data_IF_843288817084
#
_entry.id   IF_843288817084
#
_cell.length_a   1.000
_cell.length_b   1.000
_cell.length_c   1.000
_cell.angle_alpha   90.00
_cell.angle_beta   90.00
_cell.angle_gamma   90.00
#
_symmetry.space_group_name_H-M   'P 1'
#
loop_
_entity.id
_entity.type
_entity.pdbx_description
1 polymer ?
#
# COMPACT_ATOMS: atom_id res chain seq x y z
N UNK A 1 -14.31 9.93 -9.42
CA UNK A 1 -14.43 8.31 -10.02
C UNK A 1 -14.45 7.53 -8.85
N UNK A 2 -15.25 6.76 -7.91
CA UNK A 2 -15.49 5.93 -7.03
C UNK A 2 -15.71 4.23 -7.35
N UNK A 3 -15.81 3.24 -6.12
CA UNK A 3 -15.47 2.02 -6.78
C UNK A 3 -16.91 1.65 -7.03
N UNK A 4 -18.18 2.11 -6.26
CA UNK A 4 -20.01 2.23 -6.57
C UNK A 4 -20.18 2.78 -7.82
N UNK A 5 -19.62 3.92 -8.26
CA UNK A 5 -19.75 4.40 -9.47
C UNK A 5 -18.99 4.28 -10.92
N UNK A 6 -17.97 2.96 -10.55
CA UNK A 6 -17.02 2.71 -11.97
C UNK A 6 -18.01 1.83 -12.96
N UNK A 7 -17.73 2.10 -13.70
CA UNK A 7 -18.12 1.17 -15.18
C UNK A 7 -16.94 0.74 -15.87
N UNK A 8 -17.15 -0.73 -16.49
CA UNK A 8 -15.74 -1.19 -17.14
C UNK A 8 -15.79 -0.22 -18.27
N UNK A 9 -14.50 0.14 -17.98
CA UNK A 9 -14.21 0.91 -19.09
C UNK A 9 -13.90 3.13 -19.00
N UNK A 10 -14.08 2.72 -17.40
CA UNK A 10 -13.93 4.39 -17.59
C UNK A 10 -12.25 4.42 -17.17
N UNK A 11 -11.83 5.52 -17.47
CA UNK A 11 -10.45 5.67 -17.12
C UNK A 11 -9.83 6.79 -16.60
N UNK A 12 -9.31 6.82 -15.48
CA UNK A 12 -8.28 8.16 -15.17
C UNK A 12 -7.84 8.84 -15.99
N UNK A 13 -8.21 10.14 -16.24
CA UNK A 13 -7.69 11.00 -16.79
C UNK A 13 -6.35 11.92 -16.22
N UNK A 14 -5.92 12.74 -17.23
CA UNK A 14 -4.90 14.05 -16.43
C UNK A 14 -6.30 15.09 -15.71
N UNK A 15 -7.25 15.04 -15.90
CA UNK A 15 -8.51 16.12 -15.10
C UNK A 15 -8.35 16.05 -13.92
N UNK A 16 -8.19 16.86 -12.72
CA UNK A 16 -8.37 17.13 -11.29
C UNK A 16 -9.57 16.07 -10.89
N UNK A 17 -9.57 14.53 -10.52
CA UNK A 17 -10.23 14.11 -10.03
C UNK A 17 -10.29 13.40 -8.48
N UNK A 18 -11.34 13.38 -7.52
CA UNK A 18 -11.69 12.96 -6.70
C UNK A 18 -12.01 11.50 -6.85
N UNK A 19 -11.32 10.64 -6.08
CA UNK A 19 -10.87 9.06 -6.46
C UNK A 19 -11.55 8.61 -5.03
N UNK A 20 -12.43 8.05 -4.90
CA UNK A 20 -13.18 7.67 -3.24
C UNK A 20 -13.58 6.50 -3.30
N UNK A 21 -13.09 5.32 -2.30
CA UNK A 21 -13.51 4.31 -1.92
C UNK A 21 -14.57 4.27 -0.57
N UNK A 22 -15.82 4.28 -0.71
CA UNK A 22 -16.65 4.77 0.39
C UNK A 22 -16.87 3.42 1.50
N UNK A 23 -16.25 2.06 1.28
CA UNK A 23 -15.91 1.47 2.56
C UNK A 23 -14.69 0.24 2.29
N UNK A 24 -13.64 0.52 2.25
CA UNK A 24 -12.37 -0.20 1.99
C UNK A 24 -12.09 -1.13 2.99
N UNK A 25 -11.97 -2.41 2.67
CA UNK A 25 -11.82 -3.68 3.74
C UNK A 25 -13.34 -4.44 4.17
N UNK A 26 -14.36 -4.23 2.75
CA UNK A 26 -15.43 -4.63 2.79
C UNK A 26 -15.50 -6.23 3.24
N UNK A 27 -14.77 -7.39 3.11
CA UNK A 27 -14.41 -8.48 3.33
C UNK A 27 -14.41 -8.49 5.16
N UNK A 28 -13.55 -7.42 5.50
CA UNK A 28 -13.84 -6.94 7.01
C UNK A 28 -14.80 -6.28 7.71
N UNK A 29 -15.49 -5.97 7.14
CA UNK A 29 -16.49 -4.88 7.33
C UNK A 29 -17.82 -6.24 7.29
N UNK A 30 -18.35 -6.97 6.24
CA UNK A 30 -19.12 -8.01 6.57
C UNK A 30 -18.64 -8.87 7.74
N UNK A 31 -17.38 -8.94 8.31
CA UNK A 31 -17.13 -10.17 9.20
C UNK A 31 -17.20 -9.22 11.13
N UNK A 32 -16.89 -7.78 10.94
CA UNK A 32 -17.22 -7.08 11.51
C UNK A 32 -15.50 -6.60 12.26
N UNK A 33 -15.18 -7.43 11.50
CA UNK A 33 -13.19 -7.09 12.20
C UNK A 33 -12.82 -5.14 11.48
N UNK A 34 -12.24 -4.88 12.73
CA UNK A 34 -12.40 -3.08 13.16
C UNK A 34 -11.42 -2.59 12.39
N UNK A 35 -10.80 -3.09 11.06
CA UNK A 35 -9.80 -2.65 10.06
C UNK A 35 -10.34 -2.61 8.84
N UNK A 36 -11.34 -1.43 8.45
CA UNK A 36 -11.79 -0.97 7.40
C UNK A 36 -11.76 0.98 7.06
N UNK A 37 -12.00 1.36 6.42
CA UNK A 37 -11.58 2.65 6.02
C UNK A 37 -12.60 3.08 4.98
N UNK A 38 -13.19 4.27 5.19
CA UNK A 38 -13.15 5.60 3.96
C UNK A 38 -12.09 6.22 3.34
N UNK A 39 -12.16 5.53 2.33
CA UNK A 39 -10.59 6.68 1.35
C UNK A 39 -10.79 7.03 0.44
N UNK A 40 -10.82 8.58 0.30
CA UNK A 40 -10.63 9.91 -0.08
C UNK A 40 -9.63 10.64 -0.72
N UNK A 41 -9.20 10.31 -1.81
CA UNK A 41 -8.15 10.71 -2.28
C UNK A 41 -8.41 11.89 -3.62
N UNK A 42 -7.71 12.91 -4.12
CA UNK A 42 -7.88 13.77 -4.79
C UNK A 42 -6.75 13.85 -5.68
N UNK A 43 -6.79 13.71 -6.81
CA UNK A 43 -5.46 13.61 -7.90
C UNK A 43 -5.62 14.74 -9.18
N UNK A 44 -4.13 14.89 -9.64
CA UNK A 44 -3.93 16.24 -10.81
C UNK A 44 -3.29 15.62 -11.52
N UNK A 45 -3.64 15.42 -12.45
CA UNK A 45 -2.65 15.07 -13.80
C UNK A 45 -2.12 13.49 -13.73
N UNK A 46 -2.82 12.81 -12.82
CA UNK A 46 -2.79 11.09 -12.45
C UNK A 46 -1.46 11.79 -11.00
N UNK A 47 -1.15 12.17 -10.49
CA UNK A 47 -0.65 12.07 -9.25
C UNK A 47 -1.86 12.38 -8.24
N UNK A 48 -1.65 11.77 -6.99
CA UNK A 48 -2.25 12.26 -6.18
C UNK A 48 -1.87 13.13 -5.44
N UNK A 49 -2.39 14.01 -4.74
CA UNK A 49 -1.93 15.52 -4.01
C UNK A 49 -2.77 15.55 -2.80
N UNK A 50 -3.53 15.27 -2.36
CA UNK A 50 -4.60 15.31 -1.10
C UNK A 50 -5.26 13.86 -0.64
N UNK A 51 -5.06 13.12 0.02
CA UNK A 51 -5.37 11.80 1.02
C UNK A 51 -5.45 12.22 2.00
N UNK A 52 -7.04 11.79 2.55
CA UNK A 52 -7.78 11.22 3.75
C UNK A 52 -8.31 10.16 3.54
N UNK A 53 -8.11 9.35 4.96
CA UNK A 53 -7.95 7.59 5.09
C UNK A 53 -8.79 7.95 6.83
N UNK A 54 -9.70 7.30 6.89
CA UNK A 54 -10.83 7.47 7.99
C UNK A 54 -10.84 5.57 8.59
N UNK A 55 -10.79 5.36 9.77
CA UNK A 55 -11.35 4.43 10.49
C UNK A 55 -12.56 4.33 11.37
N UNK A 56 -13.78 4.31 11.10
CA UNK A 56 -14.40 4.89 12.17
C UNK A 56 -14.95 4.02 13.16
N UNK A 57 -14.03 2.66 13.34
CA UNK A 57 -14.48 1.84 13.97
C UNK A 57 -13.16 2.34 15.16
N UNK A 58 -11.93 3.00 14.90
CA UNK A 58 -10.72 3.10 15.89
C UNK A 58 -10.70 4.60 16.48
N UNK A 59 -11.56 5.71 15.49
CA UNK A 59 -11.36 7.35 14.78
C UNK A 59 -10.29 7.61 15.05
N UNK A 60 -9.65 6.96 14.34
CA UNK A 60 -8.16 7.01 13.37
C UNK A 60 -8.76 7.87 12.29
N UNK A 61 -8.26 9.28 11.92
CA UNK A 61 -8.48 9.81 10.59
C UNK A 61 -6.90 10.32 10.15
N UNK A 62 -6.63 9.42 9.23
CA UNK A 62 -4.70 9.98 8.60
C UNK A 62 -5.43 11.00 7.26
N UNK A 63 -4.64 11.76 7.12
CA UNK A 63 -4.98 13.19 6.30
C UNK A 63 -3.08 13.73 5.53
N UNK A 64 -3.16 13.91 4.70
CA UNK A 64 -2.48 14.56 3.79
C UNK A 64 -2.60 15.66 3.13
N UNK A 65 -1.47 16.56 2.59
CA UNK A 65 -1.76 17.52 1.44
C UNK A 65 -0.52 17.37 1.02
N UNK A 66 0.11 17.11 -0.96
CA UNK A 66 1.13 17.21 -1.51
C UNK A 66 1.49 18.37 -1.08
N UNK A 67 2.92 18.33 -0.36
CA UNK A 67 4.30 19.63 0.30
C UNK A 67 3.76 19.79 1.72
N UNK A 68 2.98 19.49 2.47
CA UNK A 68 2.16 19.98 3.59
C UNK A 68 2.57 18.48 4.55
N UNK A 69 3.24 17.65 4.49
CA UNK A 69 2.77 16.76 4.96
C UNK A 69 2.03 15.94 5.52
N UNK A 70 1.93 14.98 6.15
CA UNK A 70 0.65 14.05 6.33
C UNK A 70 0.54 14.06 8.46
N UNK A 71 -0.77 13.69 9.00
CA UNK A 71 -1.10 13.99 10.21
C UNK A 71 -2.07 12.51 10.16
N UNK A 72 -1.70 12.39 11.81
CA UNK A 72 -3.56 11.42 12.70
C UNK A 72 -4.04 12.07 13.10
N UNK A 73 -5.33 12.24 13.03
CA UNK A 73 -6.36 12.97 13.74
C UNK A 73 -5.93 14.65 13.88
N UNK A 74 -4.94 15.54 12.83
CA UNK A 74 -5.13 16.33 12.78
C UNK A 74 -4.21 17.13 13.15
N UNK A 75 -3.60 16.36 14.67
CA UNK A 75 -2.77 16.48 15.69
C UNK A 75 -0.84 15.99 15.59
N UNK A 76 -1.09 14.53 14.92
CA UNK A 76 0.20 14.29 15.55
C UNK A 76 0.79 14.04 13.59
N UNK A 77 1.87 14.58 13.82
CA UNK A 77 2.58 14.35 12.66
C UNK A 77 3.02 12.87 12.29
N UNK A 78 2.75 12.32 10.83
CA UNK A 78 3.75 11.26 10.65
C UNK A 78 4.74 11.12 10.02
N UNK A 79 6.15 10.39 10.41
CA UNK A 79 5.42 9.38 10.68
C UNK A 79 5.59 9.62 12.21
N UNK A 80 4.62 8.67 13.25
CA UNK A 80 4.82 8.87 14.90
C UNK A 80 6.06 9.02 15.94
N UNK A 81 7.10 8.28 15.15
CA UNK A 81 8.12 8.37 15.77
C UNK A 81 9.42 8.64 14.78
N UNK A 82 10.38 8.78 14.84
CA UNK A 82 12.01 9.25 14.33
C UNK A 82 12.04 7.31 13.38
N UNK A 83 11.91 7.40 12.48
CA UNK A 83 12.32 6.19 11.57
C UNK A 83 13.72 5.71 11.73
N UNK A 84 13.74 4.86 12.30
CA UNK A 84 14.60 3.49 12.41
C UNK A 84 15.41 3.76 10.81
N UNK A 85 16.85 3.16 10.45
CA UNK A 85 17.40 2.63 9.40
C UNK A 85 16.56 1.23 9.23
N UNK A 86 16.51 0.71 8.37
CA UNK A 86 16.02 -0.75 7.56
C UNK A 86 17.30 -1.12 7.01
N UNK A 87 17.25 -2.20 8.18
CA UNK A 87 18.72 -2.95 8.36
C UNK A 87 18.60 -4.25 6.98
N UNK A 88 17.58 -4.43 6.59
CA UNK A 88 17.13 -5.13 5.17
C UNK A 88 15.78 -5.61 5.81
N UNK A 89 15.28 -6.88 4.80
CA UNK A 89 14.19 -7.71 5.11
C UNK A 89 13.77 -8.59 6.49
N UNK A 90 14.67 -8.85 6.99
CA UNK A 90 14.86 -9.40 7.73
C UNK A 90 14.59 -8.80 9.28
N UNK A 91 14.37 -7.43 9.19
CA UNK A 91 14.27 -6.88 10.56
C UNK A 91 12.51 -5.94 10.47
N UNK A 92 12.16 -6.45 8.67
CA UNK A 92 10.45 -5.74 8.64
C UNK A 92 9.73 -6.53 8.20
N UNK A 93 8.37 -5.53 9.52
CA UNK A 93 7.08 -6.04 9.39
C UNK A 93 6.42 -5.86 7.97
N UNK A 94 5.84 -7.09 7.20
CA UNK A 94 5.61 -6.90 5.64
C UNK A 94 4.04 -7.37 5.71
N UNK A 95 3.05 -6.03 5.23
CA UNK A 95 1.82 -6.75 4.62
C UNK A 95 1.55 -7.02 3.30
N UNK A 96 1.17 -8.24 3.34
CA UNK A 96 1.21 -9.01 1.89
C UNK A 96 -0.40 -9.05 1.65
N UNK A 97 -0.94 -8.97 0.80
CA UNK A 97 -2.17 -8.91 0.74
C UNK A 97 -2.79 -10.21 -0.60
N UNK A 98 -3.85 -11.01 -0.73
CA UNK A 98 -4.45 -11.76 -1.46
C UNK A 98 -5.08 -11.11 -2.43
N UNK A 99 -6.03 -10.45 -1.87
CA UNK A 99 -6.89 -9.62 -3.06
C UNK A 99 -8.10 -10.75 -3.51
N UNK A 100 -8.71 -10.76 -3.92
CA UNK A 100 -10.07 -11.66 -4.80
C UNK A 100 -9.23 -12.76 -5.49
N UNK A 101 -7.91 -13.16 -6.41
CA UNK A 101 -7.75 -13.98 -7.48
C UNK A 101 -7.33 -14.89 -6.17
N UNK A 102 -7.80 -16.02 -6.67
CA UNK A 102 -7.38 -17.21 -5.60
C UNK A 102 -6.34 -18.60 -7.09
N UNK A 103 -6.18 -18.16 -8.33
CA UNK A 103 -5.81 -19.09 -9.27
C UNK A 103 -5.04 -18.18 -10.17
N UNK A 104 -4.35 -19.14 -11.02
CA UNK A 104 -3.45 -18.48 -12.35
C UNK A 104 -2.30 -17.90 -11.88
N UNK A 105 -1.79 -17.00 -13.01
CA UNK A 105 -0.44 -16.31 -12.64
C UNK A 105 -0.48 -15.39 -11.30
N UNK A 106 -0.64 -14.47 -10.84
CA UNK A 106 -0.99 -13.76 -9.90
C UNK A 106 -1.20 -13.98 -8.87
N UNK A 107 -1.90 -15.47 -8.46
CA UNK A 107 -2.36 -16.14 -6.87
C UNK A 107 -0.51 -16.71 -6.87
N UNK A 108 -0.02 -17.60 -8.04
CA UNK A 108 1.26 -18.17 -8.08
C UNK A 108 2.32 -17.21 -7.29
N UNK A 109 2.51 -15.75 -8.37
CA UNK A 109 3.55 -14.83 -8.19
C UNK A 109 3.25 -14.74 -6.55
N UNK A 110 1.97 -14.45 -5.75
CA UNK A 110 1.61 -13.93 -4.30
C UNK A 110 1.79 -14.93 -3.62
N UNK A 111 2.06 -16.42 -4.03
CA UNK A 111 1.99 -17.56 -2.66
C UNK A 111 3.48 -17.82 -2.65
N UNK A 112 4.11 -17.98 -4.06
CA UNK A 112 5.73 -18.22 -3.87
C UNK A 112 6.18 -16.66 -3.60
N UNK A 113 6.05 -15.77 -3.52
CA UNK A 113 6.79 -14.70 -3.07
C UNK A 113 6.75 -14.82 -1.45
N UNK A 114 5.30 -14.70 -1.07
CA UNK A 114 5.01 -15.09 0.54
C UNK A 114 5.92 -15.97 1.26
N UNK A 115 5.85 -17.31 0.20
CA UNK A 115 6.60 -18.22 0.82
C UNK A 115 8.26 -18.04 1.35
N UNK A 116 8.95 -16.99 0.22
CA UNK A 116 10.18 -16.80 0.03
C UNK A 116 10.60 -15.64 1.40
N UNK A 117 9.53 -14.77 1.23
CA UNK A 117 9.83 -13.63 2.82
C UNK A 117 9.47 -14.54 3.92
N UNK A 118 8.91 -15.13 3.68
CA UNK A 118 8.95 -15.94 5.24
C UNK A 118 9.88 -17.10 5.16
N UNK A 119 10.71 -17.70 4.46
CA UNK A 119 11.80 -18.90 4.15
C UNK A 119 13.27 -18.23 5.16
N UNK A 120 13.65 -19.03 5.88
CA UNK A 120 15.04 -18.79 6.49
C UNK A 120 16.52 -18.05 5.21
N UNK A 121 16.87 -17.41 5.54
CA UNK A 121 18.20 -16.81 4.72
C UNK A 121 19.06 -18.36 4.28
N UNK A 122 19.09 -18.90 4.74
CA UNK A 122 19.77 -20.70 4.60
C UNK A 122 19.16 -21.39 3.38
N UNK A 123 17.93 -20.60 3.58
CA UNK A 123 17.13 -21.05 1.82
C UNK A 123 16.29 -20.12 1.21
N UNK A 124 17.25 -19.33 1.37
CA UNK A 124 17.58 -18.22 0.37
C UNK A 124 16.47 -17.44 0.36
N UNK A 125 15.80 -17.73 1.70
CA UNK A 125 14.17 -16.60 1.98
C UNK A 125 14.80 -15.33 2.53
N UNK A 126 13.94 -14.57 2.35
CA UNK A 126 13.53 -12.94 3.29
C UNK A 126 14.01 -13.04 4.79
N UNK A 127 13.49 -14.56 5.33
CA UNK A 127 13.62 -14.24 6.88
C UNK A 127 12.66 -12.80 7.89
N UNK A 128 11.94 -12.49 7.05
CA UNK A 128 10.96 -10.91 7.49
C UNK A 128 10.62 -11.05 8.98
N UNK A 129 10.63 -10.37 9.85
CA UNK A 129 9.71 -10.03 10.68
C UNK A 129 9.23 -10.47 11.52
N UNK A 130 8.03 -10.55 10.50
CA UNK A 130 6.50 -11.28 10.68
C UNK A 130 5.91 -10.65 9.04
N UNK A 131 4.65 -11.51 8.90
CA UNK A 131 3.91 -10.91 7.78
C UNK A 131 2.62 -11.27 8.17
N UNK A 132 2.25 -10.03 7.78
CA UNK A 132 0.22 -9.62 7.57
C UNK A 132 -0.62 -9.43 6.64
N UNK A 133 -1.94 -10.15 6.66
CA UNK A 133 -2.89 -9.97 5.92
C UNK A 133 -3.83 -9.19 6.36
N UNK A 134 -4.26 -7.82 6.35
CA UNK A 134 -4.76 -7.23 7.05
C UNK A 134 -6.42 -6.76 6.10
N UNK A 135 -6.40 -6.87 5.00
CA UNK A 135 -7.85 -6.48 4.29
C UNK A 135 -8.12 -5.07 4.09
N UNK A 136 -7.12 -3.97 4.02
CA UNK A 136 -7.39 -3.03 3.74
C UNK A 136 -6.46 -2.30 3.29
N UNK A 137 -6.36 -1.76 1.62
CA UNK A 137 -5.47 -1.19 1.41
C UNK A 137 -4.86 0.20 1.59
N UNK A 138 -5.68 0.83 1.73
CA UNK A 138 -5.57 1.97 2.47
C UNK A 138 -5.39 2.02 3.96
N UNK A 139 -5.59 1.52 4.76
CA UNK A 139 -4.96 1.07 6.41
C UNK A 139 -3.88 0.65 6.62
N UNK A 140 -3.35 -0.33 5.42
CA UNK A 140 -2.26 -0.88 5.38
C UNK A 140 -1.27 0.32 4.47
N UNK A 141 -1.29 1.17 3.78
CA UNK A 141 -0.72 2.37 3.43
C UNK A 141 -0.64 3.19 4.80
N UNK A 142 -1.54 3.75 5.31
CA UNK A 142 -1.50 4.64 6.73
C UNK A 142 -0.45 4.05 7.72
N UNK A 143 -0.72 2.38 7.59
CA UNK A 143 0.03 1.71 8.60
C UNK A 143 1.82 1.51 8.35
N UNK A 144 1.92 2.03 7.23
CA UNK A 144 3.36 2.28 6.63
C UNK A 144 3.70 3.20 6.74
N UNK A 145 2.78 4.59 6.72
CA UNK A 145 3.24 6.02 6.70
C UNK A 145 3.45 6.34 7.92
N UNK A 146 2.70 5.32 9.26
CA UNK A 146 2.78 5.85 10.67
C UNK A 146 4.05 5.09 11.13
N UNK A 147 4.69 4.03 10.24
CA UNK A 147 5.60 3.32 10.99
C UNK A 147 5.25 2.17 11.83
N UNK A 148 4.14 1.79 11.84
CA UNK A 148 3.57 0.30 12.31
C UNK A 148 3.68 -0.70 11.47
N UNK A 149 4.01 -0.28 9.93
CA UNK A 149 4.67 -1.51 9.02
C UNK A 149 5.69 -0.94 8.78
N UNK A 150 6.54 -1.69 8.12
CA UNK A 150 7.87 -1.75 7.35
C UNK A 150 7.46 -1.38 5.81
N UNK A 151 6.99 -2.53 5.47
CA UNK A 151 6.08 -2.78 3.79
C UNK A 151 4.69 -3.12 3.74
N UNK A 152 4.22 -2.71 2.90
CA UNK A 152 3.18 -3.47 2.05
C UNK A 152 2.75 -3.60 0.77
N UNK A 153 2.81 -5.16 0.04
CA UNK A 153 2.70 -5.21 -1.21
C UNK A 153 1.50 -5.74 -1.50
N UNK A 154 0.88 -5.13 -2.81
CA UNK A 154 -0.49 -5.96 -3.05
C UNK A 154 -0.34 -5.94 -4.46
N UNK A 155 -0.67 -6.30 -5.50
CA UNK A 155 -1.86 -6.30 -7.10
C UNK A 155 -3.15 -6.58 -7.11
N UNK A 156 -3.80 -5.96 -7.89
CA UNK A 156 -5.12 -6.06 -7.94
C UNK A 156 -6.06 -5.14 -7.33
N UNK A 157 -5.59 -4.22 -6.73
CA UNK A 157 -6.56 -3.06 -6.11
C UNK A 157 -6.63 -2.30 -6.93
N UNK A 158 -7.29 -0.92 -6.79
CA UNK A 158 -8.03 -0.38 -7.65
C UNK A 158 -7.04 1.21 -7.52
N UNK A 159 -7.34 2.55 -8.07
CA UNK A 159 -6.98 3.88 -7.78
C UNK A 159 -7.78 4.32 -6.36
N UNK A 160 -8.82 3.85 -5.93
CA UNK A 160 -9.57 4.43 -4.66
C UNK A 160 -9.08 3.34 -3.55
N UNK A 161 -8.62 2.50 -3.49
CA UNK A 161 -7.95 1.58 -2.75
C UNK A 161 -6.78 2.47 -2.15
N UNK A 162 -5.58 3.07 -3.06
CA UNK A 162 -4.26 3.33 -2.76
C UNK A 162 -4.18 5.19 -3.22
N UNK A 163 -5.53 5.96 -3.84
CA UNK A 163 -4.85 6.87 -3.95
C UNK A 163 -4.67 8.18 -2.84
N UNK A 164 -5.57 7.85 -1.65
CA UNK A 164 -5.69 8.54 -0.87
C UNK A 164 -4.06 8.03 0.56
N UNK A 165 -3.96 6.82 0.92
CA UNK A 165 -2.65 6.72 0.94
C UNK A 165 -1.74 6.33 0.62
N UNK A 166 -1.56 6.79 -0.58
CA UNK A 166 -0.10 7.24 -1.34
C UNK A 166 -0.05 8.39 -1.04
N UNK A 167 -0.61 9.69 -1.03
CA UNK A 167 -0.41 10.98 -0.13
C UNK A 167 0.55 11.06 0.61
N UNK A 168 -0.38 10.06 1.53
CA UNK A 168 -0.40 10.03 2.81
C UNK A 168 1.28 9.33 3.43
N UNK A 169 1.44 8.46 2.74
CA UNK A 169 2.92 7.80 2.55
C UNK A 169 3.82 8.61 2.26
N UNK A 170 3.44 9.15 1.23
CA UNK A 170 4.98 10.24 0.79
C UNK A 170 4.86 10.97 1.48
N UNK A 171 4.12 11.87 2.13
CA UNK A 171 4.62 12.90 3.27
C UNK A 171 5.02 12.20 4.08
N UNK A 172 4.60 11.25 4.47
CA UNK A 172 5.56 10.55 5.95
C UNK A 172 6.69 10.32 5.11
N UNK A 173 7.18 10.66 3.96
CA UNK A 173 8.69 9.94 4.06
C UNK A 173 9.07 8.76 3.11
N UNK A 174 7.52 7.97 3.19
CA UNK A 174 7.71 6.51 2.49
C UNK A 174 7.81 6.86 0.80
N UNK A 175 7.87 5.79 0.39
CA UNK A 175 7.95 5.35 -1.11
C UNK A 175 7.00 4.63 -1.72
N UNK A 176 6.52 4.66 -2.64
CA UNK A 176 5.29 3.72 -3.57
C UNK A 176 6.60 3.32 -4.78
N UNK A 177 6.23 2.57 -5.14
CA UNK A 177 7.07 1.56 -5.99
C UNK A 177 5.98 0.68 -6.74
N UNK A 178 6.33 0.22 -7.90
CA UNK A 178 5.26 -1.50 -8.61
C UNK A 178 5.99 -2.14 -7.89
N UNK A 179 5.04 -3.42 -7.65
CA UNK A 179 4.97 -4.45 -6.74
C UNK A 179 5.91 -5.53 -7.98
N UNK A 180 5.70 -5.15 -9.02
CA UNK A 180 6.89 -5.53 -10.18
C UNK A 180 8.10 -5.32 -9.87
N UNK A 181 9.24 -6.28 -10.05
CA UNK A 181 10.56 -5.48 -10.00
C UNK A 181 11.02 -4.60 -11.25
N UNK A 182 11.60 -3.42 -10.71
CA UNK A 182 12.26 -2.89 -11.42
C UNK A 182 11.40 -1.12 -12.23
N UNK A 183 10.05 -1.01 -11.61
CA UNK A 183 9.47 0.23 -11.99
C UNK A 183 9.20 1.01 -10.46
N UNK A 184 10.26 1.91 -10.76
CA UNK A 184 10.41 2.79 -9.71
C UNK A 184 9.15 4.16 -9.63
N UNK A 185 8.59 3.98 -10.49
CA UNK A 185 7.70 5.22 -10.87
C UNK A 185 6.72 4.82 -11.61
N UNK A 186 5.64 3.80 -10.58
CA UNK A 186 4.07 3.48 -11.09
C UNK A 186 3.30 4.59 -11.11
N UNK A 187 2.10 4.26 -12.15
CA UNK A 187 1.08 5.25 -12.19
C UNK A 187 0.36 4.51 -11.19
N UNK A 188 -1.21 5.22 -10.57
CA UNK A 188 -2.33 5.64 -9.55
C UNK A 188 -2.96 4.72 -10.42
N UNK A 189 -3.01 4.22 -11.72
CA UNK A 189 -4.06 3.17 -12.35
C UNK A 189 -3.43 1.76 -12.79
N UNK A 190 -1.86 1.53 -12.32
CA UNK A 190 -1.10 0.13 -12.87
C UNK A 190 -1.95 -1.16 -11.67
N UNK A 191 -2.11 -0.50 -10.76
CA UNK A 191 -3.41 -1.94 -9.80
C UNK A 191 -1.73 -3.40 -9.30
N UNK A 192 -1.02 -2.26 -9.08
CA UNK A 192 0.41 -3.19 -8.44
C UNK A 192 1.32 -2.06 -7.51
N UNK A 193 1.49 -2.16 -6.36
CA UNK A 193 1.83 -1.36 -5.54
C UNK A 193 2.61 -2.46 -4.65
N UNK A 194 3.67 -1.43 -3.92
CA UNK A 194 4.84 -1.93 -3.45
C UNK A 194 5.24 -0.62 -2.41
N UNK A 195 4.57 -0.46 -1.22
CA UNK A 195 4.94 0.56 -0.18
C UNK A 195 6.05 0.58 0.51
N UNK A 196 6.85 1.31 0.77
CA UNK A 196 7.95 1.21 1.94
C UNK A 196 8.20 2.42 2.96
N UNK A 197 8.12 2.16 3.96
CA UNK A 197 8.22 3.29 5.12
C UNK A 197 9.25 4.70 4.78
N UNK A 198 9.28 5.71 4.99
CA UNK A 198 10.53 6.30 5.42
C UNK A 198 11.67 6.15 6.47
N UNK A 199 12.46 6.31 6.05
CA UNK A 199 13.76 6.22 6.45
C UNK A 199 15.25 5.62 5.45
N UNK A 200 16.51 5.63 6.51
CA UNK A 200 17.61 5.12 5.87
C UNK A 200 18.24 3.39 4.91
N UNK A 201 18.19 3.25 4.19
CA UNK A 201 18.20 1.82 3.62
C UNK A 201 16.43 1.32 2.94
N UNK A 202 16.04 2.52 2.38
CA UNK A 202 14.53 2.41 1.74
C UNK A 202 15.00 1.42 0.36
N UNK A 203 16.08 2.12 -0.26
CA UNK A 203 16.42 1.15 -1.45
C UNK A 203 16.90 0.09 -1.66
N UNK A 204 17.69 -0.08 -0.89
CA UNK A 204 18.23 -1.30 -1.29
C UNK A 204 17.07 -2.80 -0.44
N UNK A 205 16.20 -2.08 0.73
CA UNK A 205 15.02 -3.14 1.26
C UNK A 205 14.27 -3.35 -0.24
N UNK A 206 14.02 -2.33 -0.87
CA UNK A 206 12.93 -2.30 -1.64
C UNK A 206 13.62 -3.62 -3.23
N UNK A 207 15.20 -3.10 -3.60
CA UNK A 207 15.96 -4.07 -4.08
C UNK A 207 15.76 -5.39 -3.64
N UNK A 208 15.82 -5.53 -2.12
CA UNK A 208 16.21 -6.94 -1.57
C UNK A 208 14.68 -7.77 -1.79
N UNK A 209 13.96 -6.90 -1.41
CA UNK A 209 12.29 -7.83 -1.81
C UNK A 209 12.21 -7.87 -3.58
N UNK A 210 12.25 -7.33 -4.46
CA UNK A 210 12.07 -7.77 -5.76
C UNK A 210 12.87 -8.66 -6.00
N UNK A 211 13.96 -8.97 -5.50
CA UNK A 211 14.79 -10.25 -5.54
C UNK A 211 14.19 -11.63 -5.10
N UNK A 212 12.92 -11.15 -4.08
CA UNK A 212 12.30 -12.51 -3.63
C UNK A 212 10.83 -12.74 -4.78
N UNK A 213 10.75 -12.01 -5.31
CA UNK A 213 9.47 -11.49 -6.46
C UNK A 213 9.71 -13.09 -7.20
N UNK A 214 8.72 -13.97 -7.44
CA UNK A 214 8.58 -15.21 -8.22
C UNK A 214 7.97 -14.91 -9.68
N UNK A 215 8.43 -14.12 -10.53
CA UNK A 215 7.70 -13.74 -11.89
C UNK A 215 7.62 -12.36 -11.55
N UNK A 216 6.09 -12.04 -12.58
CA UNK A 216 5.18 -11.16 -12.51
C UNK A 216 3.73 -10.71 -12.65
N UNK A 217 2.95 -9.75 -11.84
CA UNK A 217 2.11 -9.71 -11.72
C UNK A 217 1.60 -9.20 -13.17
N UNK A 218 0.41 -9.65 -14.16
CA UNK A 218 -0.08 -9.91 -15.16
C UNK A 218 -1.16 -8.62 -15.28
N UNK A 219 -1.84 -8.73 -13.97
CA UNK A 219 -3.02 -7.05 -13.86
C UNK A 219 -2.26 -5.75 -13.78
N UNK A 220 -3.07 -5.28 -14.86
CA UNK A 220 -2.73 -3.95 -15.11
C UNK A 220 -3.62 -3.56 -16.10
N UNK A 221 -3.46 -2.17 -16.73
CA UNK A 221 -4.32 -1.30 -17.56
C UNK A 221 -5.05 -2.41 -18.86
#
# INVERSE_FOLDING_TARGET
MGEETYAPGDKLTSAPTFICDPIDGTTNFVHRYPYVSISLGFAVELEPVIGIVYNPFTAMLYSAIKGKGAYLNQEHRLPLAEPAPIEGLSSCLVAVEWGSDRSGNDFKVKSETFKRLAATKEEGGGMVHGLRSFGSAALNLCGVASGGLDIYWEAGCWAWDVCAGWVILTEAGGKMVDANPGNWSPRIDERRYFAVRGGEGQKEVIEEFWALVDGAFEVGV
#
